data_IF_217205842585
#
_entry.id   IF_217205842585
#
_cell.length_a   1.000
_cell.length_b   1.000
_cell.length_c   1.000
_cell.angle_alpha   90.00
_cell.angle_beta   90.00
_cell.angle_gamma   90.00
#
_symmetry.space_group_name_H-M   'P 1'
#
loop_
_entity.id
_entity.type
_entity.pdbx_description
1 polymer ?
#
# COMPACT_ATOMS: atom_id res chain seq x y z
N UNK A 1 -5.19 -23.68 0.78
CA UNK A 1 -6.48 -23.41 1.44
C UNK A 1 -5.55 -21.84 2.23
N UNK A 2 -6.08 -20.94 2.32
CA UNK A 2 -5.71 -19.47 3.01
C UNK A 2 -5.38 -19.77 4.21
N UNK A 3 -4.16 -19.03 5.02
CA UNK A 3 -3.77 -19.27 6.14
C UNK A 3 -4.82 -17.99 7.13
N UNK A 4 -4.91 -18.20 7.80
CA UNK A 4 -5.76 -16.84 9.08
C UNK A 4 -4.31 -16.02 9.07
N UNK A 5 -5.41 -15.07 9.24
CA UNK A 5 -3.93 -13.51 10.48
C UNK A 5 -3.38 -14.44 11.28
N UNK A 6 -1.62 -14.16 10.97
CA UNK A 6 -0.73 -14.45 12.38
C UNK A 6 -1.26 -13.54 13.23
N UNK A 7 -1.32 -14.21 14.42
CA UNK A 7 -0.99 -13.10 15.76
C UNK A 7 0.28 -13.68 16.17
N UNK A 8 0.93 -12.52 17.08
CA UNK A 8 2.49 -12.73 16.80
C UNK A 8 2.31 -12.56 18.68
N UNK A 9 2.05 -11.63 19.08
CA UNK A 9 1.44 -10.57 20.42
C UNK A 9 0.28 -10.35 20.49
N UNK A 10 0.13 -10.59 21.45
CA UNK A 10 -0.96 -10.41 22.81
C UNK A 10 -1.18 -8.89 22.59
N UNK A 11 -2.59 -8.29 22.42
CA UNK A 11 -2.27 -7.21 22.69
C UNK A 11 -3.58 -6.14 23.04
N UNK A 12 -4.34 -6.94 23.47
CA UNK A 12 -5.40 -7.03 24.90
C UNK A 12 -5.22 -5.86 25.87
N UNK A 13 -5.32 -4.90 26.01
CA UNK A 13 -5.50 -4.35 27.11
C UNK A 13 -5.30 -4.50 28.12
N UNK A 14 -6.40 -5.30 28.33
CA UNK A 14 -7.18 -5.40 29.63
C UNK A 14 -6.52 -6.41 29.78
N UNK A 15 -5.89 -7.42 29.39
CA UNK A 15 -4.99 -8.50 29.63
C UNK A 15 -3.70 -8.02 30.23
N UNK A 16 -3.00 -6.97 28.95
CA UNK A 16 -1.51 -6.49 29.38
C UNK A 16 -1.63 -5.97 31.11
N UNK A 17 -3.31 -5.13 31.00
CA UNK A 17 -2.98 -3.91 32.12
C UNK A 17 -3.24 -5.88 33.25
N UNK A 18 -3.82 -6.34 33.31
CA UNK A 18 -3.83 -7.49 34.11
C UNK A 18 -2.41 -8.38 34.79
N UNK A 19 -1.85 -8.33 33.48
CA UNK A 19 -0.57 -8.99 33.76
C UNK A 19 0.06 -7.93 34.45
N UNK A 20 0.10 -6.71 34.17
CA UNK A 20 0.99 -5.78 34.92
C UNK A 20 0.84 -5.41 36.46
N UNK A 21 -0.78 -5.41 36.43
CA UNK A 21 -1.12 -5.47 37.92
C UNK A 21 -0.24 -6.43 38.89
N UNK A 22 -0.95 -7.97 38.83
CA UNK A 22 -0.68 -8.78 38.87
C UNK A 22 1.43 -9.24 39.30
N UNK A 23 2.01 -8.67 38.60
CA UNK A 23 3.18 -8.40 38.62
C UNK A 23 3.83 -7.29 39.57
N UNK A 24 3.39 -6.28 39.46
CA UNK A 24 3.44 -5.30 41.00
C UNK A 24 2.44 -5.66 42.45
N UNK A 25 1.87 -6.48 42.41
CA UNK A 25 1.03 -7.05 43.81
C UNK A 25 2.55 -8.26 44.01
N UNK A 26 2.57 -8.62 43.35
CA UNK A 26 3.66 -10.15 43.33
C UNK A 26 4.89 -9.37 43.64
N UNK A 27 5.59 -8.46 43.39
CA UNK A 27 6.84 -8.19 43.16
C UNK A 27 6.79 -7.06 44.66
N UNK A 28 5.96 -6.65 44.89
CA UNK A 28 5.41 -5.67 46.35
C UNK A 28 4.53 -5.89 47.45
N UNK A 29 3.82 -7.32 47.46
CA UNK A 29 2.90 -7.84 48.15
C UNK A 29 2.11 -6.82 48.88
N UNK A 30 1.31 -5.76 48.08
CA UNK A 30 0.52 -4.99 48.26
C UNK A 30 -0.74 -4.84 46.91
N UNK A 31 -1.53 -5.07 47.75
CA UNK A 31 -3.50 -4.86 46.68
C UNK A 31 -3.58 -3.88 46.11
N UNK A 32 -3.42 -3.89 44.40
CA UNK A 32 -3.46 -2.44 43.85
C UNK A 32 -4.63 -1.95 43.83
N UNK A 33 -5.43 -0.92 44.17
CA UNK A 33 -6.89 -0.25 43.97
C UNK A 33 -7.11 0.67 42.94
N UNK A 34 -8.11 0.79 42.31
CA UNK A 34 -8.42 1.88 41.22
C UNK A 34 -7.83 3.16 41.34
N UNK A 35 -8.25 3.41 42.37
CA UNK A 35 -7.71 5.44 42.69
C UNK A 35 -6.24 5.42 42.83
N UNK A 36 -5.36 4.16 43.20
CA UNK A 36 -3.94 4.50 43.61
C UNK A 36 -2.83 5.86 42.53
N UNK A 37 -2.02 5.92 42.89
CA UNK A 37 -1.42 6.92 42.00
C UNK A 37 -1.14 5.81 41.02
N UNK A 38 -0.43 4.42 41.71
CA UNK A 38 0.44 3.50 41.18
C UNK A 38 -0.32 2.69 39.82
N UNK A 39 -1.59 2.78 40.49
CA UNK A 39 -2.82 1.96 39.26
C UNK A 39 -2.72 3.05 38.32
N UNK A 40 -3.07 4.27 38.38
CA UNK A 40 -3.03 5.25 37.37
C UNK A 40 -2.04 5.44 36.39
N UNK A 41 -0.34 5.13 37.14
CA UNK A 41 0.64 5.04 36.26
C UNK A 41 0.26 3.48 35.73
N UNK A 42 0.45 2.84 36.00
CA UNK A 42 0.38 1.12 35.60
C UNK A 42 -0.90 1.37 34.36
N UNK A 43 -1.93 1.90 34.34
CA UNK A 43 -2.72 2.30 33.52
C UNK A 43 -1.80 2.56 32.51
N UNK A 44 -1.63 3.82 32.51
CA UNK A 44 -0.60 4.77 31.53
C UNK A 44 0.37 3.61 31.17
N UNK A 45 1.21 2.79 31.46
CA UNK A 45 2.41 2.16 30.74
C UNK A 45 1.63 0.79 29.96
N UNK A 46 0.39 0.20 30.49
CA UNK A 46 0.07 -0.74 29.71
C UNK A 46 -0.48 -0.21 28.49
N UNK A 47 -1.33 0.58 28.42
CA UNK A 47 -1.64 1.31 26.86
C UNK A 47 -0.33 2.20 26.47
N UNK A 48 0.56 2.37 26.83
CA UNK A 48 1.82 2.74 26.16
C UNK A 48 2.33 1.32 25.41
N UNK A 49 2.40 -0.10 26.34
CA UNK A 49 2.96 -1.04 25.80
C UNK A 49 1.66 -1.47 24.67
N UNK A 50 0.98 -1.57 24.80
CA UNK A 50 -0.37 -2.28 24.16
C UNK A 50 -0.04 -1.49 22.57
N UNK A 51 0.16 -0.28 22.16
CA UNK A 51 0.46 0.69 21.08
C UNK A 51 1.55 -0.02 20.86
N UNK A 52 3.02 -0.29 21.20
CA UNK A 52 3.89 -0.72 20.94
C UNK A 52 4.00 -2.57 20.41
N UNK A 53 3.44 -2.72 20.97
CA UNK A 53 2.75 -4.74 20.66
C UNK A 53 1.88 -4.57 19.57
N UNK A 54 0.96 -3.47 18.99
CA UNK A 54 0.50 -3.40 18.24
C UNK A 54 1.85 -2.86 16.77
N UNK A 55 2.09 -1.94 17.00
CA UNK A 55 3.33 -1.36 15.98
C UNK A 55 4.11 -3.12 15.50
N UNK A 56 4.19 -3.44 16.87
CA UNK A 56 5.17 -5.31 16.17
C UNK A 56 4.97 -6.14 15.90
N UNK A 57 3.00 -6.13 16.06
CA UNK A 57 2.19 -6.72 15.57
C UNK A 57 2.44 -6.59 13.60
N UNK A 58 2.16 -5.17 13.60
CA UNK A 58 1.76 -4.82 11.76
C UNK A 58 3.34 -5.03 11.11
N UNK A 59 4.43 -4.48 11.68
CA UNK A 59 5.96 -4.76 11.78
C UNK A 59 5.74 -6.43 11.22
N UNK A 60 5.63 -7.40 12.06
CA UNK A 60 6.01 -8.84 11.46
C UNK A 60 5.34 -9.33 10.53
N UNK A 61 3.93 -8.57 10.82
CA UNK A 61 3.21 -9.10 8.99
C UNK A 61 3.79 -8.45 7.56
N UNK A 62 4.53 -7.31 8.22
CA UNK A 62 5.14 -7.05 6.66
C UNK A 62 6.04 -7.44 6.34
N UNK A 63 6.62 -8.67 7.04
CA UNK A 63 7.64 -9.61 6.85
C UNK A 63 7.17 -11.05 5.91
N UNK A 64 6.01 -11.13 5.89
CA UNK A 64 4.92 -11.95 5.50
C UNK A 64 4.34 -11.76 4.00
N UNK A 65 4.98 -11.67 2.86
CA UNK A 65 4.67 -11.63 1.43
C UNK A 65 2.88 -11.97 1.13
N UNK A 66 2.40 -12.25 2.11
CA UNK A 66 1.01 -12.58 1.68
C UNK A 66 -0.04 -11.21 2.63
N UNK A 67 0.80 -10.83 3.22
CA UNK A 67 0.20 -9.63 4.47
C UNK A 67 1.24 -8.35 3.97
N UNK A 68 1.96 -8.22 3.61
CA UNK A 68 2.90 -6.80 3.29
C UNK A 68 2.42 -6.14 2.36
N UNK A 69 2.99 -5.09 2.64
CA UNK A 69 2.45 -4.06 1.85
C UNK A 69 3.64 -3.28 1.35
N UNK A 70 3.44 -2.46 0.27
CA UNK A 70 4.53 -1.29 0.00
C UNK A 70 4.90 -0.35 0.97
N UNK A 71 6.24 -0.10 1.35
CA UNK A 71 7.28 -0.91 0.39
C UNK A 71 7.86 -2.03 0.84
N UNK A 72 7.68 -3.09 1.49
CA UNK A 72 7.86 -4.36 2.59
C UNK A 72 7.78 -5.23 1.31
N UNK A 73 6.45 -5.50 0.67
CA UNK A 73 6.25 -6.23 -0.21
C UNK A 73 7.04 -5.79 -1.68
N UNK A 74 7.48 -4.85 -1.95
CA UNK A 74 8.64 -4.96 -3.10
C UNK A 74 10.26 -5.46 -2.79
N UNK A 75 10.57 -5.21 -1.24
CA UNK A 75 12.04 -5.69 -0.67
C UNK A 75 12.02 -7.38 -0.50
N UNK A 76 10.28 -7.63 -0.24
CA UNK A 76 10.11 -9.12 -0.15
C UNK A 76 10.37 -9.77 -1.77
N UNK A 77 9.97 -9.17 -2.40
CA UNK A 77 9.90 -9.18 -4.33
C UNK A 77 11.68 -9.19 -4.47
N UNK A 78 11.80 -8.19 -3.96
CA UNK A 78 13.73 -8.05 -4.68
C UNK A 78 14.48 -9.54 -3.98
N UNK A 79 14.13 -9.66 -2.66
CA UNK A 79 14.81 -11.39 -2.18
C UNK A 79 14.73 -12.89 -2.92
N UNK A 80 13.60 -12.44 -3.61
CA UNK A 80 13.57 -13.24 -4.87
C UNK A 80 13.77 -13.09 -6.50
N UNK A 81 14.40 -12.12 -6.63
CA UNK A 81 14.84 -11.66 -7.88
C UNK A 81 13.32 -11.06 -8.28
N UNK A 82 12.25 -11.29 -8.00
CA UNK A 82 11.15 -10.42 -8.53
C UNK A 82 10.62 -8.52 -8.07
N UNK A 83 10.86 -8.07 -9.79
CA UNK A 83 10.80 -6.63 -9.51
C UNK A 83 9.43 -6.08 -9.80
N UNK A 84 8.97 -4.92 -9.24
CA UNK A 84 7.64 -4.68 -9.71
C UNK A 84 7.62 -3.15 -11.28
N UNK A 85 6.89 -4.18 -12.11
CA UNK A 85 7.29 -3.66 -13.37
C UNK A 85 6.77 -2.06 -13.60
N UNK A 86 7.47 -0.84 -14.12
CA UNK A 86 7.06 0.07 -14.17
C UNK A 86 5.52 0.60 -14.69
N UNK A 87 4.87 1.57 -14.51
CA UNK A 87 3.73 1.67 -15.42
C UNK A 87 4.12 2.21 -16.28
N UNK A 88 3.62 1.45 -17.36
CA UNK A 88 3.50 1.46 -19.01
C UNK A 88 2.24 2.21 -20.04
N UNK A 89 2.99 3.02 -20.67
CA UNK A 89 1.41 3.89 -21.62
C UNK A 89 1.14 2.93 -22.37
N UNK A 90 -0.36 3.71 -22.23
CA UNK A 90 -1.27 2.68 -23.20
C UNK A 90 -1.15 3.13 -24.58
N UNK A 91 -1.57 2.03 -24.97
CA UNK A 91 -1.44 1.82 -26.51
C UNK A 91 -2.71 1.67 -27.13
N UNK A 92 -3.30 2.47 -28.40
CA UNK A 92 -4.61 1.92 -29.00
C UNK A 92 -4.24 2.32 -30.73
N UNK A 93 -4.90 1.82 -31.33
CA UNK A 93 -4.98 2.15 -32.78
C UNK A 93 -5.87 3.41 -33.20
N UNK A 94 -5.70 4.35 -33.82
CA UNK A 94 -6.56 5.10 -34.32
C UNK A 94 -7.07 5.52 -35.76
N UNK A 95 -7.91 5.71 -36.15
CA UNK A 95 -7.78 5.75 -38.02
C UNK A 95 -8.30 7.36 -37.91
N UNK A 96 -7.80 7.86 -39.03
CA UNK A 96 -7.83 9.36 -39.05
C UNK A 96 -8.82 9.25 -40.70
N UNK A 97 -9.55 10.09 -40.82
CA UNK A 97 -10.94 10.25 -41.52
C UNK A 97 -10.83 11.72 -41.78
N UNK A 98 -11.23 12.16 -43.39
CA UNK A 98 -11.09 13.76 -43.84
C UNK A 98 -12.93 13.15 -44.34
N UNK A 99 -13.29 14.30 -44.20
CA UNK A 99 -15.03 14.46 -44.89
C UNK A 99 -14.90 14.27 -46.46
N UNK A 100 -13.95 14.85 -46.67
CA UNK A 100 -14.08 15.12 -48.47
C UNK A 100 -12.90 14.87 -48.54
N UNK A 101 -12.44 14.24 -49.64
CA UNK A 101 -11.48 13.83 -50.56
C UNK A 101 -10.70 15.31 -50.86
N UNK A 102 -9.17 15.15 -50.19
CA UNK A 102 -8.22 16.03 -50.63
C UNK A 102 -8.02 15.72 -51.66
N UNK A 103 -7.23 16.70 -52.88
CA UNK A 103 -6.63 16.57 -53.68
C UNK A 103 -4.90 16.46 -53.61
N UNK A 104 -4.35 16.45 -52.32
CA UNK A 104 -2.87 15.95 -52.10
C UNK A 104 -2.80 15.23 -51.00
N UNK A 105 -1.97 14.47 -50.51
CA UNK A 105 -1.32 13.60 -49.50
C UNK A 105 -1.75 14.41 -48.59
N UNK A 106 -2.33 13.80 -47.26
CA UNK A 106 -1.62 14.60 -45.99
C UNK A 106 -1.03 13.30 -45.21
N UNK A 107 0.22 13.58 -44.88
CA UNK A 107 0.98 13.83 -43.74
C UNK A 107 0.72 13.61 -42.59
N UNK A 108 0.35 12.53 -41.72
CA UNK A 108 -0.26 12.64 -40.54
C UNK A 108 1.36 12.26 -39.56
N UNK A 109 2.01 13.30 -38.71
CA UNK A 109 3.56 12.89 -38.87
C UNK A 109 3.23 11.84 -37.12
N UNK A 110 4.13 11.41 -36.83
CA UNK A 110 5.13 10.65 -35.54
C UNK A 110 4.67 12.03 -34.46
N UNK A 111 4.08 11.61 -33.27
CA UNK A 111 4.03 12.52 -32.24
C UNK A 111 2.48 13.41 -32.38
N UNK A 112 1.91 13.33 -33.51
CA UNK A 112 1.26 13.77 -33.60
C UNK A 112 -0.65 13.95 -32.56
N UNK A 113 -0.91 15.00 -32.03
CA UNK A 113 -1.34 14.27 -30.54
C UNK A 113 -2.82 14.41 -30.66
N UNK A 114 -3.21 13.00 -30.00
CA UNK A 114 -4.97 13.27 -30.09
C UNK A 114 -5.50 13.14 -28.53
N UNK A 115 -6.61 13.82 -28.32
CA UNK A 115 -7.06 13.70 -26.98
C UNK A 115 -8.18 12.65 -26.82
N UNK A 116 -8.31 11.88 -26.37
CA UNK A 116 -8.90 10.92 -25.60
C UNK A 116 -10.17 11.72 -24.66
N UNK A 117 -9.81 12.76 -23.63
CA UNK A 117 -10.32 13.29 -22.98
C UNK A 117 -9.86 14.58 -21.99
N UNK A 118 -9.90 15.53 -21.24
CA UNK A 118 -9.40 16.51 -21.12
C UNK A 118 -7.91 16.13 -20.26
N UNK A 119 -7.80 14.99 -19.55
CA UNK A 119 -6.29 14.54 -19.13
C UNK A 119 -5.80 13.49 -19.87
N UNK A 120 -6.32 12.90 -20.88
CA UNK A 120 -5.52 11.47 -21.77
C UNK A 120 -5.33 12.44 -23.17
N UNK A 121 -3.87 12.45 -23.44
CA UNK A 121 -3.68 12.44 -24.51
C UNK A 121 -2.03 11.81 -25.24
N UNK A 122 -3.13 11.10 -26.43
CA UNK A 122 -2.12 10.09 -26.78
C UNK A 122 -1.32 10.59 -27.84
N UNK A 123 0.28 9.86 -28.47
CA UNK A 123 0.98 10.58 -29.44
C UNK A 123 1.20 9.98 -29.96
N UNK A 124 1.15 9.85 -31.63
CA UNK A 124 1.05 9.02 -32.99
C UNK A 124 2.53 8.17 -33.10
N UNK A 125 2.95 7.11 -32.81
CA UNK A 125 3.87 6.55 -32.89
C UNK A 125 4.87 6.25 -34.49
N UNK A 126 4.03 6.62 -35.01
CA UNK A 126 4.90 6.64 -36.68
C UNK A 126 4.35 7.44 -38.15
N UNK A 127 4.66 7.88 -38.38
CA UNK A 127 4.30 8.68 -39.64
C UNK A 127 2.70 7.79 -40.67
N UNK A 128 1.97 8.65 -40.76
CA UNK A 128 0.82 8.04 -41.60
C UNK A 128 0.90 9.04 -42.79
N UNK A 129 0.32 8.51 -43.71
CA UNK A 129 -0.11 9.34 -45.02
C UNK A 129 -1.63 8.81 -45.06
N UNK A 130 -2.54 10.21 -45.18
CA UNK A 130 -3.52 9.63 -46.06
C UNK A 130 -3.57 10.26 -47.58
N UNK A 131 -3.67 9.21 -48.54
CA UNK A 131 -3.50 9.15 -49.82
C UNK A 131 -4.58 10.05 -50.50
N UNK A 132 -4.43 11.14 -51.31
CA UNK A 132 -5.24 11.63 -51.92
C UNK A 132 -6.57 11.06 -53.03
N UNK A 133 -7.44 11.59 -53.11
CA UNK A 133 -8.77 10.50 -53.61
C UNK A 133 -9.63 10.35 -52.78
#
# INVERSE_FOLDING_TARGET
MALTEPDFIERDADKITAEMIAKYEADTGKTLYPAQAERLLIDLWAYREMLVRVAVQEAAKQNLVAFAREPMIDYLGELVGVYRLAAQPATTTLQFSVDEALAIDVLIPAGTRVSASDSVIFATDTDVVLKAG
#
